data_IF_665175426483
#
_entry.id   IF_665175426483
#
_cell.length_a   1.000
_cell.length_b   1.000
_cell.length_c   1.000
_cell.angle_alpha   90.00
_cell.angle_beta   90.00
_cell.angle_gamma   90.00
#
_symmetry.space_group_name_H-M   'P 1'
#
loop_
_entity.id
_entity.type
_entity.pdbx_description
1 polymer ?
#
# COMPACT_ATOMS: atom_id res chain seq x y z
N UNK A 1 -0.80 -27.55 -11.42
CA UNK A 1 -1.84 -26.84 -10.66
C UNK A 1 -2.36 -25.81 -10.44
N UNK A 2 -3.28 -24.91 -10.30
CA UNK A 2 -3.40 -23.30 -10.17
C UNK A 2 -3.74 -23.12 -8.51
N UNK A 3 -3.58 -22.31 -8.07
CA UNK A 3 -3.86 -22.02 -6.35
C UNK A 3 -4.22 -20.52 -5.82
N UNK A 4 -5.53 -20.50 -5.73
CA UNK A 4 -6.02 -19.59 -5.74
C UNK A 4 -5.58 -18.77 -3.91
N UNK A 5 -5.27 -17.61 -4.13
CA UNK A 5 -5.04 -16.76 -2.16
C UNK A 5 -5.82 -16.17 -2.32
N UNK A 6 -6.43 -15.94 -1.57
CA UNK A 6 -7.19 -14.81 -1.02
C UNK A 6 -6.67 -13.85 0.60
N UNK A 7 -6.72 -12.59 0.47
CA UNK A 7 -6.49 -12.04 1.58
C UNK A 7 -7.21 -10.42 1.37
N UNK A 8 -6.90 -9.35 2.55
CA UNK A 8 -7.64 -8.48 2.67
C UNK A 8 -5.85 -8.17 3.32
N UNK A 9 -5.67 -6.79 2.12
CA UNK A 9 -4.57 -6.11 2.81
C UNK A 9 -4.62 -4.43 2.61
N UNK A 10 -3.98 -3.46 3.39
CA UNK A 10 -4.03 -2.09 3.17
C UNK A 10 -3.52 -1.88 1.48
N UNK A 11 -4.07 -0.79 0.87
CA UNK A 11 -3.77 -0.38 -0.52
C UNK A 11 -2.90 0.02 -0.56
N UNK A 12 -1.73 0.67 0.69
CA UNK A 12 -0.24 1.16 0.56
C UNK A 12 0.80 0.09 0.29
N UNK A 13 0.07 -1.34 0.75
CA UNK A 13 1.45 -2.37 0.64
C UNK A 13 1.67 -2.77 -0.61
N UNK A 14 0.05 -2.69 -1.68
CA UNK A 14 0.58 -3.01 -3.05
C UNK A 14 1.17 -2.44 -4.11
N UNK A 15 1.45 -1.42 -3.88
CA UNK A 15 2.31 -0.42 -4.90
C UNK A 15 3.12 -1.27 -6.41
N UNK A 16 4.29 -2.42 -5.22
CA UNK A 16 4.81 -2.97 -6.18
C UNK A 16 4.34 -4.30 -6.48
N UNK A 17 3.43 -4.87 -6.30
CA UNK A 17 3.32 -6.35 -5.93
C UNK A 17 3.33 -7.16 -7.35
N UNK A 18 2.49 -6.35 -8.36
CA UNK A 18 2.78 -7.19 -9.42
C UNK A 18 4.62 -7.64 -9.75
N UNK A 19 5.39 -6.61 -9.73
CA UNK A 19 7.22 -7.20 -9.86
C UNK A 19 7.21 -7.85 -9.35
N UNK A 20 6.93 -8.19 -7.81
CA UNK A 20 7.04 -9.38 -6.41
C UNK A 20 6.66 -10.22 -7.16
N UNK A 21 4.96 -10.40 -7.50
CA UNK A 21 4.70 -11.62 -7.65
C UNK A 21 5.07 -12.33 -8.96
N UNK A 22 5.64 -11.73 -9.78
CA UNK A 22 6.03 -12.29 -11.21
C UNK A 22 7.50 -12.76 -10.87
N UNK A 23 8.18 -11.98 -10.06
CA UNK A 23 9.18 -12.30 -9.63
C UNK A 23 9.75 -13.93 -8.70
N UNK A 24 8.62 -13.93 -7.89
CA UNK A 24 7.83 -15.11 -6.69
C UNK A 24 7.64 -16.60 -7.91
N UNK A 25 6.72 -16.25 -9.03
CA UNK A 25 6.20 -17.10 -9.44
C UNK A 25 7.17 -17.53 -10.48
N UNK A 26 7.90 -16.84 -11.40
CA UNK A 26 8.60 -17.22 -12.28
C UNK A 26 7.51 -16.81 -13.76
N UNK A 27 7.25 -15.68 -13.48
CA UNK A 27 6.02 -14.80 -14.14
C UNK A 27 4.78 -15.34 -14.54
N UNK A 28 4.49 -16.19 -13.95
CA UNK A 28 3.38 -16.92 -13.94
C UNK A 28 1.94 -16.43 -12.70
N UNK A 29 2.35 -15.90 -12.17
CA UNK A 29 1.34 -15.34 -11.28
C UNK A 29 0.53 -14.26 -12.04
N UNK A 30 -1.31 -14.30 -11.71
CA UNK A 30 -1.86 -12.68 -11.92
C UNK A 30 -2.71 -12.81 -10.44
N UNK A 31 -2.88 -11.28 -10.05
CA UNK A 31 -3.47 -10.92 -9.05
C UNK A 31 -5.19 -10.44 -9.82
N UNK A 32 -6.00 -10.08 -8.91
CA UNK A 32 -7.33 -9.04 -8.94
C UNK A 32 -7.10 -8.44 -7.60
N UNK A 33 -7.39 -6.98 -7.65
CA UNK A 33 -7.96 -6.46 -6.33
C UNK A 33 -9.71 -5.70 -6.47
N UNK A 34 -10.27 -5.54 -5.76
CA UNK A 34 -11.50 -4.84 -5.51
C UNK A 34 -11.55 -3.88 -4.00
N UNK A 35 -12.04 -2.97 -4.31
CA UNK A 35 -11.93 -1.99 -2.58
C UNK A 35 -13.15 -2.70 -2.02
N UNK A 36 -12.71 -3.26 -0.47
CA UNK A 36 -13.36 -3.70 0.42
C UNK A 36 -14.02 -2.53 1.39
N UNK A 37 -12.59 -2.30 2.18
CA UNK A 37 -13.20 -0.85 2.95
C UNK A 37 -12.35 -0.64 3.92
N UNK A 38 -12.72 0.54 4.55
CA UNK A 38 -11.13 1.39 5.33
C UNK A 38 -11.07 0.39 6.79
N UNK A 39 -9.78 0.55 7.19
CA UNK A 39 -9.64 0.31 8.78
C UNK A 39 -8.37 0.96 9.13
N UNK A 40 -8.75 0.79 10.65
CA UNK A 40 -8.12 1.60 11.61
C UNK A 40 -6.14 1.82 11.06
N UNK A 41 -5.44 2.72 11.06
CA UNK A 41 -4.25 2.13 10.68
C UNK A 41 -3.33 1.71 12.05
N UNK A 42 -2.51 0.79 12.27
CA UNK A 42 -1.91 0.60 13.41
C UNK A 42 -0.94 2.10 14.06
N UNK A 43 -1.19 2.29 15.39
CA UNK A 43 -0.52 3.70 15.85
C UNK A 43 0.94 4.13 15.62
N UNK A 44 1.79 2.93 15.34
CA UNK A 44 3.00 3.54 14.68
C UNK A 44 3.28 3.96 13.36
N UNK A 45 2.35 3.28 12.42
CA UNK A 45 2.13 4.32 10.98
C UNK A 45 1.34 5.66 11.26
N UNK A 46 0.27 5.00 11.88
CA UNK A 46 -0.03 6.91 12.71
C UNK A 46 0.72 8.27 12.54
N UNK A 47 1.37 7.68 13.49
CA UNK A 47 2.72 8.93 13.82
C UNK A 47 3.21 9.40 12.72
N UNK A 48 3.64 8.52 12.29
CA UNK A 48 4.87 9.12 10.73
C UNK A 48 3.68 9.77 9.79
N UNK A 49 2.33 8.96 9.15
CA UNK A 49 2.04 9.79 8.44
C UNK A 49 1.91 11.47 8.95
N UNK A 50 1.22 11.22 10.22
CA UNK A 50 0.95 12.72 10.44
C UNK A 50 2.27 13.94 10.64
N UNK A 51 3.25 13.00 10.65
CA UNK A 51 4.43 14.33 10.65
C UNK A 51 5.00 14.59 9.23
N UNK A 52 4.83 13.50 8.28
CA UNK A 52 4.89 13.75 6.68
C UNK A 52 3.70 14.86 6.51
N UNK A 53 2.43 14.82 6.70
CA UNK A 53 1.99 15.84 6.31
C UNK A 53 1.94 17.28 6.94
N UNK A 54 2.06 17.28 8.13
CA UNK A 54 2.90 18.19 9.36
C UNK A 54 3.74 19.49 8.08
N UNK A 55 5.05 17.99 7.48
CA UNK A 55 5.86 18.57 7.23
C UNK A 55 5.73 19.44 5.62
N UNK A 56 4.89 18.56 5.02
CA UNK A 56 4.31 18.68 3.77
C UNK A 56 3.51 20.41 3.66
N UNK A 57 2.54 20.78 4.49
CA UNK A 57 2.24 21.93 4.95
C UNK A 57 3.01 22.78 4.99
N UNK A 58 3.85 22.71 6.05
CA UNK A 58 5.02 23.51 6.31
C UNK A 58 6.32 24.26 5.50
N UNK A 59 6.29 22.91 4.46
CA UNK A 59 6.73 23.22 3.29
C UNK A 59 5.94 24.07 1.74
N UNK A 60 4.77 23.95 2.26
CA UNK A 60 3.74 24.59 1.01
C UNK A 60 3.33 25.90 1.39
N UNK A 61 3.70 26.39 2.64
CA UNK A 61 3.55 27.46 3.15
C UNK A 61 4.48 28.36 3.22
N UNK A 62 5.61 27.85 2.83
CA UNK A 62 7.15 28.59 2.48
C UNK A 62 7.34 28.75 1.10
N UNK A 63 6.63 28.53 0.28
CA UNK A 63 7.21 28.99 -1.06
C UNK A 63 5.79 29.92 -1.61
N UNK A 64 4.76 30.06 -0.60
CA UNK A 64 4.03 30.89 -0.81
C UNK A 64 4.77 32.50 -0.11
#
# INVERSE_FOLDING_TARGET
DLQVVRASIPMSSIANYETELKSMTGGQGSFTMEFSHYDILPAHLMQSIIAQMHAAHAANAKKE
#
